data_IF_830116558714
#
_entry.id   IF_830116558714
#
_cell.length_a   1.000
_cell.length_b   1.000
_cell.length_c   1.000
_cell.angle_alpha   90.00
_cell.angle_beta   90.00
_cell.angle_gamma   90.00
#
_symmetry.space_group_name_H-M   'P 1'
#
loop_
_entity.id
_entity.type
_entity.pdbx_description
1 polymer ?
#
# COMPACT_ATOMS: atom_id res chain seq x y z
N UNK A 1 -34.84 -14.68 10.09
CA UNK A 1 -35.01 -15.87 11.61
C UNK A 1 -36.23 -15.81 12.04
N UNK A 2 -37.50 -16.60 12.22
CA UNK A 2 -38.87 -16.26 12.77
C UNK A 2 -38.49 -17.13 13.91
N UNK A 3 -38.71 -16.37 15.39
CA UNK A 3 -38.92 -17.62 16.15
C UNK A 3 -40.94 -17.46 15.96
N UNK A 4 -41.21 -18.69 16.08
CA UNK A 4 -42.57 -19.31 16.59
C UNK A 4 -42.67 -20.03 17.88
N UNK A 5 -43.37 -18.74 18.91
CA UNK A 5 -43.86 -19.12 20.04
C UNK A 5 -44.87 -19.76 20.15
N UNK A 6 -44.86 -21.16 20.52
CA UNK A 6 -45.97 -22.07 20.86
C UNK A 6 -46.79 -21.46 21.97
N UNK A 7 -48.10 -21.41 21.74
CA UNK A 7 -48.62 -21.38 23.25
C UNK A 7 -49.23 -22.38 23.93
N UNK A 8 -48.33 -21.68 25.20
CA UNK A 8 -49.32 -22.52 26.41
C UNK A 8 -49.98 -22.06 27.15
N UNK A 9 -50.79 -22.64 26.88
CA UNK A 9 -52.46 -22.19 27.46
C UNK A 9 -52.73 -22.74 29.63
N UNK A 10 -52.29 -22.25 30.33
CA UNK A 10 -52.57 -22.06 31.59
C UNK A 10 -54.12 -21.70 32.40
N UNK A 11 -54.25 -22.74 32.56
CA UNK A 11 -55.96 -22.82 33.52
C UNK A 11 -55.45 -22.78 34.90
N UNK A 12 -55.07 -21.62 35.46
CA UNK A 12 -55.51 -21.10 36.46
C UNK A 12 -55.34 -19.43 36.70
N UNK A 13 -56.77 -19.36 37.24
CA UNK A 13 -57.27 -17.50 37.27
C UNK A 13 -56.13 -17.18 38.68
N UNK A 14 -55.87 -16.14 38.04
CA UNK A 14 -55.61 -15.21 39.90
C UNK A 14 -53.70 -15.11 39.52
N UNK A 15 -53.16 -15.80 38.95
CA UNK A 15 -51.34 -15.64 38.69
C UNK A 15 -51.22 -15.26 37.42
N UNK A 16 -52.48 -14.83 36.66
CA UNK A 16 -52.18 -13.53 35.23
C UNK A 16 -51.71 -12.41 35.30
N UNK A 17 -51.70 -11.59 36.73
CA UNK A 17 -51.46 -10.28 36.74
C UNK A 17 -49.91 -9.70 36.63
N UNK A 18 -49.22 -10.46 37.16
CA UNK A 18 -47.81 -10.52 37.38
C UNK A 18 -47.23 -11.26 36.45
N UNK A 19 -47.18 -11.50 35.45
CA UNK A 19 -46.49 -11.71 33.99
C UNK A 19 -46.06 -10.17 32.72
N UNK A 20 -47.29 -9.22 33.00
CA UNK A 20 -47.43 -8.27 32.55
C UNK A 20 -46.62 -7.12 33.10
N UNK A 21 -45.65 -7.24 34.45
CA UNK A 21 -44.72 -6.18 34.33
C UNK A 21 -43.04 -6.74 34.84
N UNK A 22 -42.73 -7.26 33.25
CA UNK A 22 -41.37 -7.43 32.85
C UNK A 22 -40.87 -6.60 32.42
N UNK A 23 -39.62 -5.63 32.14
CA UNK A 23 -39.00 -4.90 32.10
C UNK A 23 -38.63 -5.33 30.20
N UNK A 24 -39.12 -4.08 29.97
CA UNK A 24 -39.44 -3.93 28.38
C UNK A 24 -37.49 -3.45 27.91
N UNK A 25 -37.08 -4.82 27.55
CA UNK A 25 -35.61 -4.52 26.74
C UNK A 25 -35.61 -3.59 25.83
N UNK A 26 -35.03 -2.39 26.09
CA UNK A 26 -34.87 -1.25 25.15
C UNK A 26 -33.37 -1.56 24.20
N UNK A 27 -33.94 -1.90 22.98
CA UNK A 27 -32.31 -2.00 21.96
C UNK A 27 -32.01 -0.17 21.85
N UNK A 28 -30.93 -0.64 22.67
CA UNK A 28 -30.10 1.13 22.26
C UNK A 28 -29.62 0.55 20.83
N UNK A 29 -29.49 1.74 20.00
CA UNK A 29 -29.24 1.86 18.79
C UNK A 29 -27.55 2.97 19.26
N UNK A 30 -26.35 2.74 19.09
CA UNK A 30 -25.79 3.98 18.69
C UNK A 30 -25.16 4.19 17.46
N UNK A 31 -25.57 5.54 17.09
CA UNK A 31 -25.19 5.71 15.44
C UNK A 31 -23.59 6.38 16.15
N UNK A 32 -22.71 5.13 14.96
CA UNK A 32 -21.64 5.96 15.02
C UNK A 32 -21.55 6.64 13.65
N UNK A 33 -20.78 8.20 13.94
CA UNK A 33 -20.27 8.64 12.72
C UNK A 33 -19.05 9.09 12.58
N UNK A 34 -18.64 8.42 11.57
CA UNK A 34 -16.91 8.27 11.05
C UNK A 34 -16.89 9.43 9.47
N UNK A 35 -16.04 10.50 9.93
CA UNK A 35 -15.87 11.40 9.21
C UNK A 35 -14.41 10.82 8.85
N UNK A 36 -13.69 10.73 7.56
CA UNK A 36 -12.92 10.55 6.70
C UNK A 36 -12.77 11.52 5.59
N UNK A 37 -11.32 11.94 5.78
CA UNK A 37 -10.55 12.60 4.93
C UNK A 37 -9.94 12.39 3.50
N UNK A 38 -10.41 12.39 2.26
CA UNK A 38 -9.55 11.58 1.06
C UNK A 38 -8.70 12.66 0.84
N UNK A 39 -7.55 12.12 0.92
CA UNK A 39 -6.03 13.50 0.41
C UNK A 39 -5.99 12.98 -0.64
N UNK A 40 -6.06 13.39 -1.87
CA UNK A 40 -5.81 12.70 -3.61
C UNK A 40 -4.12 12.87 -3.13
N UNK A 41 -2.80 12.11 -3.75
CA UNK A 41 -1.79 12.10 -3.87
C UNK A 41 -1.55 13.41 -4.91
N UNK A 42 -0.51 13.85 -4.56
CA UNK A 42 -0.05 15.34 -4.97
C UNK A 42 0.45 14.72 -6.31
N UNK A 43 0.65 15.51 -7.49
CA UNK A 43 1.15 15.28 -8.67
C UNK A 43 2.04 15.65 -8.52
N UNK A 44 2.93 14.59 -9.62
CA UNK A 44 4.54 14.10 -9.31
C UNK A 44 5.03 14.57 -10.79
N UNK A 45 6.44 14.94 -10.57
CA UNK A 45 7.00 14.92 -12.24
C UNK A 45 8.32 14.33 -11.65
N UNK A 46 8.95 13.43 -12.54
CA UNK A 46 9.90 12.77 -12.10
C UNK A 46 10.99 12.94 -13.44
N UNK A 47 12.27 13.21 -12.80
CA UNK A 47 12.95 13.34 -14.49
C UNK A 47 12.59 14.50 -15.08
N UNK A 48 12.05 15.73 -14.67
CA UNK A 48 11.20 16.48 -15.80
C UNK A 48 10.52 15.92 -16.81
N UNK A 49 10.25 14.70 -16.39
CA UNK A 49 9.15 14.14 -18.11
C UNK A 49 10.05 13.37 -18.52
N UNK A 50 11.66 13.57 -18.38
CA UNK A 50 12.50 12.95 -19.50
C UNK A 50 12.97 11.51 -18.92
N UNK A 51 13.37 10.62 -20.20
CA UNK A 51 13.80 9.27 -20.12
C UNK A 51 15.32 9.39 -18.69
N UNK A 52 15.22 8.68 -18.14
CA UNK A 52 16.52 8.21 -16.79
C UNK A 52 17.37 7.45 -17.65
N UNK A 53 18.69 7.60 -17.88
CA UNK A 53 19.52 6.91 -18.54
C UNK A 53 20.97 6.51 -17.55
N UNK A 54 21.01 5.12 -17.48
CA UNK A 54 22.01 5.00 -17.18
C UNK A 54 23.34 3.85 -17.65
N UNK A 55 24.43 4.70 -17.80
CA UNK A 55 25.22 4.20 -18.83
C UNK A 55 26.48 3.61 -18.01
N UNK A 56 26.71 1.97 -18.29
CA UNK A 56 27.49 1.11 -18.03
C UNK A 56 28.63 1.07 -18.36
N UNK A 57 28.95 2.00 -19.31
CA UNK A 57 30.38 2.46 -20.64
C UNK A 57 30.35 1.03 -21.64
N UNK A 58 31.23 0.99 -22.69
CA UNK A 58 31.12 0.11 -23.28
C UNK A 58 32.05 -1.25 -23.32
N UNK A 59 32.42 -1.29 -21.54
CA UNK A 59 33.42 -2.00 -21.26
C UNK A 59 32.83 -2.73 -20.31
N UNK A 60 31.65 -3.59 -20.39
CA UNK A 60 31.15 -4.65 -19.48
C UNK A 60 31.98 -6.00 -19.59
N UNK A 61 32.34 -6.45 -18.75
CA UNK A 61 33.38 -7.74 -18.87
C UNK A 61 32.08 -9.19 -17.95
N UNK A 62 31.61 -9.56 -18.52
CA UNK A 62 31.13 -10.61 -18.46
C UNK A 62 31.53 -11.97 -16.70
N UNK A 63 32.84 -11.96 -17.42
CA UNK A 63 33.24 -12.53 -16.39
C UNK A 63 34.26 -11.94 -15.07
N UNK A 64 33.60 -10.43 -14.73
CA UNK A 64 33.82 -9.74 -13.48
C UNK A 64 32.95 -9.59 -12.81
N UNK A 65 31.61 -9.88 -13.24
CA UNK A 65 30.69 -9.52 -12.63
C UNK A 65 30.20 -10.84 -11.25
N UNK A 66 30.24 -9.81 -10.39
CA UNK A 66 30.70 -10.64 -8.82
C UNK A 66 29.84 -9.77 -7.81
N UNK A 67 28.62 -8.95 -8.38
CA UNK A 67 27.37 -8.27 -7.48
C UNK A 67 27.93 -7.22 -6.96
N UNK A 68 29.35 -6.83 -7.61
CA UNK A 68 29.63 -5.65 -7.08
C UNK A 68 30.36 -4.83 -8.55
N UNK A 69 30.43 -5.48 -9.41
CA UNK A 69 30.47 -4.91 -10.70
C UNK A 69 30.54 -3.94 -11.28
N UNK A 70 30.53 -2.85 -11.37
CA UNK A 70 30.17 -1.42 -12.68
C UNK A 70 28.99 -1.15 -12.01
N UNK A 71 28.73 -0.93 -10.69
CA UNK A 71 27.43 -0.37 -10.17
C UNK A 71 27.32 1.28 -10.51
N UNK A 72 26.45 1.58 -10.86
CA UNK A 72 26.53 2.72 -11.27
C UNK A 72 25.71 3.75 -10.68
N UNK A 73 25.34 4.99 -9.82
CA UNK A 73 24.04 5.51 -9.76
C UNK A 73 23.39 5.97 -10.33
N UNK A 74 21.54 5.61 -10.29
CA UNK A 74 20.52 6.18 -10.75
C UNK A 74 20.45 7.81 -10.13
N UNK A 75 20.76 8.74 -11.33
CA UNK A 75 20.58 10.18 -10.74
C UNK A 75 18.86 10.41 -11.62
N UNK A 76 18.44 10.60 -10.69
CA UNK A 76 16.78 11.38 -10.55
C UNK A 76 16.27 12.29 -10.29
N UNK A 77 15.47 13.07 -10.41
CA UNK A 77 14.29 14.38 -9.85
C UNK A 77 13.44 13.81 -9.65
N UNK A 78 12.30 14.28 -8.34
CA UNK A 78 11.02 14.45 -8.33
C UNK A 78 10.86 15.21 -7.56
N UNK A 79 9.83 16.33 -8.36
CA UNK A 79 9.13 17.13 -7.99
C UNK A 79 7.87 17.00 -7.79
N UNK A 80 7.03 17.20 -6.67
CA UNK A 80 5.37 17.07 -5.98
C UNK A 80 5.34 18.80 -5.84
N UNK A 81 3.77 19.35 -6.31
CA UNK A 81 3.51 20.18 -6.22
C UNK A 81 2.18 20.05 -5.23
N UNK A 82 1.81 21.20 -4.26
CA UNK A 82 1.23 21.08 -3.25
C UNK A 82 1.23 19.68 -1.93
N UNK A 83 2.42 19.13 -2.36
CA UNK A 83 2.73 17.71 -1.38
C UNK A 83 2.27 18.32 0.51
N UNK A 84 1.65 17.99 0.95
CA UNK A 84 1.40 17.88 2.75
C UNK A 84 2.75 17.64 3.54
N UNK A 85 3.16 16.16 2.88
CA UNK A 85 4.26 16.23 3.18
C UNK A 85 5.44 15.15 2.32
N UNK A 86 6.59 15.43 2.38
CA UNK A 86 7.86 14.61 1.35
C UNK A 86 8.20 13.14 2.39
N UNK A 87 7.21 12.60 2.24
CA UNK A 87 7.30 10.84 3.61
C UNK A 87 7.19 10.44 1.43
N UNK A 88 7.71 10.08 0.66
CA UNK A 88 7.82 9.81 -0.76
C UNK A 88 9.10 8.45 -0.66
N UNK A 89 8.41 7.40 -1.18
CA UNK A 89 8.85 6.38 -1.55
C UNK A 89 9.13 6.50 -2.79
N UNK A 90 10.24 6.12 -3.82
CA UNK A 90 10.49 5.68 -5.17
C UNK A 90 10.66 4.03 -5.36
N UNK A 91 9.54 3.33 -6.46
CA UNK A 91 9.52 2.42 -6.64
C UNK A 91 10.15 1.95 -8.09
N UNK A 92 11.13 0.68 -8.38
CA UNK A 92 11.67 0.45 -9.91
C UNK A 92 10.93 -1.00 -9.74
N UNK A 93 10.39 -0.88 -10.97
CA UNK A 93 9.53 -1.72 -11.18
C UNK A 93 9.72 -2.69 -12.67
N UNK A 94 10.21 -3.64 -13.02
CA UNK A 94 9.99 -4.45 -14.40
C UNK A 94 9.66 -6.16 -13.98
N UNK A 95 10.54 -6.69 -15.08
CA UNK A 95 10.22 -7.82 -15.24
C UNK A 95 11.38 -8.87 -14.61
N UNK A 96 11.21 -9.34 -13.84
CA UNK A 96 12.54 -10.61 -12.83
C UNK A 96 13.03 -11.49 -13.70
N UNK A 97 14.58 -11.76 -13.47
CA UNK A 97 14.67 -12.37 -14.44
C UNK A 97 14.30 -13.71 -14.28
N UNK A 98 14.86 -15.09 -15.31
CA UNK A 98 14.55 -16.03 -15.01
C UNK A 98 14.86 -16.94 -14.01
N UNK A 99 16.52 -16.44 -13.61
CA UNK A 99 17.04 -17.23 -12.45
C UNK A 99 17.17 -16.37 -11.26
N UNK A 100 16.15 -15.33 -11.48
CA UNK A 100 16.37 -14.50 -10.20
C UNK A 100 14.98 -13.24 -10.45
N UNK A 101 13.92 -13.66 -9.47
CA UNK A 101 13.04 -12.59 -9.50
C UNK A 101 12.85 -11.28 -9.11
N UNK A 102 13.98 -11.49 -8.32
CA UNK A 102 14.13 -10.15 -7.17
C UNK A 102 15.71 -9.19 -8.40
N UNK A 103 16.11 -9.84 -9.62
CA UNK A 103 16.73 -9.02 -10.29
C UNK A 103 16.05 -9.00 -11.81
N UNK A 104 16.18 -7.57 -12.32
CA UNK A 104 15.22 -7.06 -13.81
C UNK A 104 16.18 -7.92 -14.94
N UNK A 105 15.26 -8.46 -15.44
CA UNK A 105 15.52 -8.96 -16.37
C UNK A 105 16.47 -8.15 -17.92
N UNK A 106 17.11 -8.72 -18.94
CA UNK A 106 17.60 -8.15 -19.73
C UNK A 106 17.45 -8.62 -20.73
N UNK A 107 17.80 -7.96 -22.22
CA UNK A 107 17.91 -8.95 -23.48
C UNK A 107 19.03 -9.99 -23.44
N UNK A 108 19.32 -10.35 -22.79
CA UNK A 108 20.64 -11.38 -22.50
C UNK A 108 20.08 -12.12 -21.22
N UNK A 109 20.12 -13.57 -22.11
CA UNK A 109 20.06 -14.70 -20.88
C UNK A 109 21.03 -14.61 -19.82
N UNK A 110 21.19 -15.19 -18.69
CA UNK A 110 21.84 -15.14 -17.66
C UNK A 110 21.69 -13.54 -16.88
N UNK A 111 22.00 -12.60 -17.57
CA UNK A 111 22.60 -11.57 -17.06
C UNK A 111 21.26 -10.71 -16.45
N UNK A 112 21.02 -10.17 -15.68
CA UNK A 112 19.95 -8.97 -14.96
C UNK A 112 20.94 -7.71 -14.32
N UNK A 113 20.03 -6.81 -13.89
CA UNK A 113 19.89 -5.90 -12.88
C UNK A 113 19.73 -5.75 -11.84
N UNK A 114 20.42 -5.16 -10.89
CA UNK A 114 20.05 -5.30 -9.40
C UNK A 114 19.87 -3.66 -9.31
N UNK A 115 18.85 -3.20 -8.71
CA UNK A 115 18.32 -1.97 -8.15
C UNK A 115 18.66 -1.91 -6.66
N UNK A 116 19.56 -1.58 -5.75
CA UNK A 116 20.59 -0.82 -4.56
C UNK A 116 19.76 0.34 -4.31
N UNK A 117 18.94 0.24 -3.23
CA UNK A 117 18.04 1.58 -2.52
C UNK A 117 18.90 1.96 -1.80
N UNK A 118 19.66 2.96 -2.31
CA UNK A 118 20.50 3.64 -1.35
C UNK A 118 20.03 5.14 -0.99
N UNK A 119 19.24 5.51 0.65
CA UNK A 119 18.45 7.25 0.46
C UNK A 119 19.81 7.55 0.16
N UNK A 120 20.50 8.41 -1.25
CA UNK A 120 21.04 9.46 -0.76
C UNK A 120 19.93 10.75 -1.31
N UNK A 121 19.07 10.60 -0.22
CA UNK A 121 18.55 12.16 0.16
C UNK A 121 19.44 13.67 -0.71
N UNK A 122 18.70 13.91 -1.71
CA UNK A 122 18.74 15.33 -2.04
C UNK A 122 17.75 16.21 -1.57
N UNK A 123 17.82 16.72 -0.10
CA UNK A 123 16.73 17.55 0.78
C UNK A 123 16.47 18.75 -0.49
N UNK A 124 15.47 18.54 -1.45
CA UNK A 124 15.22 19.91 -2.65
C UNK A 124 13.85 20.37 -1.64
N UNK A 125 14.23 21.04 -0.27
CA UNK A 125 13.35 22.26 -0.14
C UNK A 125 13.30 23.59 -1.00
N UNK A 126 12.07 23.48 -2.04
CA UNK A 126 12.02 25.12 -2.52
C UNK A 126 11.70 25.68 -1.39
N UNK A 127 12.04 27.23 -0.63
CA UNK A 127 11.81 28.16 -0.12
C UNK A 127 10.18 29.10 -1.63
#
# INVERSE_FOLDING_TARGET
MKAKFRQCLPRCGLAALVLLFGPQAQAASTTIKVTVTIVAPPPCVINNNNLIEVNFGNDVMTTRIDGSYKKQPVAYSVECKNAPNNAMKMQIQGTGAGFDAEVLQTNKDDLGWHCYATVIGSRSTPG
#
